data_IF_150748731721
#
_entry.id   IF_150748731721
#
_cell.length_a   1.000
_cell.length_b   1.000
_cell.length_c   1.000
_cell.angle_alpha   90.00
_cell.angle_beta   90.00
_cell.angle_gamma   90.00
#
_symmetry.space_group_name_H-M   'P 1'
#
loop_
_entity.id
_entity.type
_entity.pdbx_description
1 polymer ?
#
# COMPACT_ATOMS: atom_id res chain seq x y z
N UNK A 1 -22.57 16.62 -8.54
CA UNK A 1 -20.98 17.46 -8.34
C UNK A 1 -20.18 16.70 -7.47
N UNK A 2 -18.73 16.05 -7.96
CA UNK A 2 -17.84 14.94 -7.16
C UNK A 2 -17.35 16.22 -5.81
N UNK A 3 -17.90 15.73 -4.69
CA UNK A 3 -17.61 16.74 -3.84
C UNK A 3 -16.23 16.46 -3.40
N UNK A 4 -15.40 16.93 -3.86
CA UNK A 4 -13.42 16.63 -3.19
C UNK A 4 -13.48 17.42 -2.23
N UNK A 5 -12.84 17.28 -1.36
CA UNK A 5 -11.58 17.91 -0.45
C UNK A 5 -10.36 18.12 -0.57
N UNK A 6 -9.98 18.92 -0.40
CA UNK A 6 -8.64 19.35 -0.18
C UNK A 6 -7.74 19.05 1.39
N UNK A 7 -6.40 18.05 1.15
CA UNK A 7 -5.73 17.82 2.12
C UNK A 7 -4.46 17.69 2.08
N UNK A 8 -3.68 18.75 2.62
CA UNK A 8 -1.97 18.79 2.77
C UNK A 8 -1.56 19.01 1.35
N UNK A 9 -2.73 19.82 0.48
CA UNK A 9 -2.49 20.25 -0.78
C UNK A 9 -2.34 19.15 -1.70
N UNK A 10 -3.25 17.73 -1.43
CA UNK A 10 -3.94 17.23 -2.51
C UNK A 10 -5.54 17.08 -2.29
N UNK A 11 -5.88 16.54 -3.97
CA UNK A 11 -7.61 16.31 -3.97
C UNK A 11 -7.52 14.90 -3.32
N UNK A 12 -8.71 14.90 -2.48
CA UNK A 12 -9.29 13.79 -1.93
C UNK A 12 -10.92 13.67 -2.42
N UNK A 13 -10.98 12.20 -2.91
CA UNK A 13 -12.27 12.21 -3.63
C UNK A 13 -12.75 10.86 -2.76
N UNK A 14 -14.28 11.13 -2.06
CA UNK A 14 -14.55 9.56 -1.22
C UNK A 14 -14.77 8.43 -2.57
N UNK A 15 -14.47 7.51 -2.36
CA UNK A 15 -14.80 6.14 -3.14
C UNK A 15 -16.19 5.52 -2.09
N UNK A 16 -17.24 5.11 -3.29
CA UNK A 16 -18.46 4.14 -2.68
C UNK A 16 -19.47 4.91 -2.19
N UNK A 17 -19.75 4.59 -0.47
CA UNK A 17 -20.62 5.89 0.06
C UNK A 17 -19.34 6.19 1.65
N UNK A 18 -18.21 6.11 1.35
CA UNK A 18 -17.84 7.19 2.46
C UNK A 18 -18.23 8.53 2.71
N UNK A 19 -17.62 9.35 3.67
CA UNK A 19 -17.61 10.62 3.73
C UNK A 19 -16.19 10.92 4.25
N UNK A 20 -15.97 12.26 3.98
CA UNK A 20 -14.75 12.92 4.13
C UNK A 20 -15.10 13.84 5.29
N UNK A 21 -14.47 14.22 6.55
CA UNK A 21 -14.10 15.03 7.05
C UNK A 21 -12.59 15.86 7.46
N UNK A 22 -12.92 17.17 7.60
CA UNK A 22 -11.25 17.52 8.46
C UNK A 22 -11.41 18.20 9.85
N UNK A 23 -10.87 17.59 10.66
CA UNK A 23 -11.12 18.07 11.85
C UNK A 23 -9.72 18.01 12.94
N UNK A 24 -9.37 19.05 13.24
CA UNK A 24 -8.19 19.41 14.30
C UNK A 24 -7.35 18.67 13.15
N UNK A 25 -7.40 19.02 12.11
CA UNK A 25 -5.93 18.68 10.68
C UNK A 25 -5.80 17.66 10.55
N UNK A 26 -6.90 16.47 11.36
CA UNK A 26 -6.91 14.82 10.59
C UNK A 26 -7.93 14.46 9.45
N UNK A 27 -7.98 14.16 8.87
CA UNK A 27 -8.91 13.48 7.63
C UNK A 27 -9.16 12.58 7.91
N UNK A 28 -10.60 12.68 8.42
CA UNK A 28 -11.27 11.45 8.83
C UNK A 28 -12.05 10.53 7.96
N UNK A 29 -11.85 9.47 7.26
CA UNK A 29 -12.90 8.72 6.09
C UNK A 29 -13.41 7.70 7.39
N UNK A 30 -15.07 8.01 6.85
CA UNK A 30 -15.90 7.36 7.43
C UNK A 30 -17.11 6.45 6.84
N UNK A 31 -18.07 5.74 7.20
CA UNK A 31 -18.99 5.08 6.46
C UNK A 31 -18.53 4.27 5.70
N UNK A 32 -17.54 3.25 6.09
CA UNK A 32 -16.88 2.47 5.61
C UNK A 32 -17.56 1.17 5.83
N UNK A 33 -18.24 0.62 4.87
CA UNK A 33 -19.47 -0.46 4.93
C UNK A 33 -18.24 -2.08 4.63
N UNK A 34 -18.85 -2.78 4.81
CA UNK A 34 -18.23 -4.59 4.63
C UNK A 34 -17.95 -4.55 2.94
N UNK A 35 -18.08 -3.60 2.32
CA UNK A 35 -17.95 -4.09 0.71
C UNK A 35 -16.53 -4.20 0.03
N UNK A 36 -15.59 -3.70 0.91
CA UNK A 36 -14.32 -3.38 0.36
C UNK A 36 -13.80 -2.25 -0.44
N UNK A 37 -15.12 -1.69 -1.16
CA UNK A 37 -15.03 -0.99 -1.96
C UNK A 37 -15.11 0.64 -1.83
N UNK A 38 -15.57 0.96 -0.08
CA UNK A 38 -15.65 2.34 0.69
C UNK A 38 -14.10 2.56 1.00
N UNK A 39 -14.30 4.08 0.65
CA UNK A 39 -12.92 4.55 1.12
C UNK A 39 -12.54 5.88 0.31
N UNK A 40 -11.59 5.94 -0.47
CA UNK A 40 -11.08 7.34 -0.66
C UNK A 40 -9.83 7.11 -2.10
N UNK A 41 -9.89 8.11 -2.83
CA UNK A 41 -8.85 8.32 -3.61
C UNK A 41 -8.05 8.95 -3.60
N UNK A 42 -6.90 9.49 -3.49
CA UNK A 42 -5.68 10.42 -3.17
C UNK A 42 -5.32 10.82 -4.63
N UNK A 43 -5.73 11.92 -5.74
CA UNK A 43 -4.75 12.62 -6.71
C UNK A 43 -3.41 12.98 -6.26
N UNK A 44 -2.26 11.99 -6.82
CA UNK A 44 -0.97 12.34 -6.46
C UNK A 44 -0.50 13.05 -7.55
N UNK A 45 -1.71 13.47 -8.47
CA UNK A 45 -0.92 14.45 -9.80
C UNK A 45 0.08 14.35 -10.33
N UNK A 46 0.69 12.82 -10.50
CA UNK A 46 1.66 12.49 -11.29
C UNK A 46 2.95 12.45 -10.02
N UNK A 47 2.63 12.39 -9.31
CA UNK A 47 3.90 12.34 -8.12
C UNK A 47 3.96 10.91 -7.93
N UNK A 48 5.60 10.55 -8.17
CA UNK A 48 5.87 9.31 -7.63
C UNK A 48 6.97 9.03 -6.52
N UNK A 49 6.97 10.17 -5.75
CA UNK A 49 7.95 10.53 -4.39
C UNK A 49 6.27 10.85 -3.51
N UNK A 50 5.90 10.34 -2.44
CA UNK A 50 5.21 10.87 -1.36
C UNK A 50 4.92 9.92 0.30
N UNK A 51 4.58 10.23 0.95
CA UNK A 51 4.16 9.36 2.36
C UNK A 51 2.85 10.08 2.64
N UNK A 52 2.12 8.96 3.42
CA UNK A 52 0.92 8.64 3.23
C UNK A 52 0.95 8.49 5.33
N UNK A 53 0.41 9.24 6.17
CA UNK A 53 0.69 9.07 7.71
C UNK A 53 -0.83 8.53 7.94
N UNK A 54 -1.14 7.45 8.80
CA UNK A 54 -2.43 7.46 9.18
C UNK A 54 -2.21 7.76 10.54
N UNK A 55 -3.33 7.81 10.63
CA UNK A 55 -3.66 7.73 12.68
C UNK A 55 -3.86 6.27 12.62
N UNK A 56 -4.22 5.88 14.45
CA UNK A 56 -4.35 4.69 14.48
C UNK A 56 -5.33 3.84 14.11
N UNK A 57 -4.57 2.98 13.93
CA UNK A 57 -5.53 1.70 13.16
C UNK A 57 -6.05 0.44 13.79
N UNK A 58 -6.07 0.92 14.99
CA UNK A 58 -6.95 -0.31 16.20
C UNK A 58 -7.75 -0.97 15.64
N UNK A 59 -9.02 -0.45 14.76
CA UNK A 59 -10.46 -0.88 14.36
C UNK A 59 -9.73 -2.48 13.48
N UNK A 60 -8.73 -2.20 12.85
CA UNK A 60 -8.39 -3.90 11.97
C UNK A 60 -8.38 -5.04 13.09
N UNK A 61 -7.95 -4.75 14.41
CA UNK A 61 -7.80 -5.76 15.36
C UNK A 61 -9.39 -5.81 15.83
N UNK A 62 -9.07 -5.16 16.34
CA UNK A 62 -10.44 -4.72 17.42
C UNK A 62 -12.01 -5.15 15.92
N UNK A 63 -12.01 -5.03 15.46
CA UNK A 63 -13.10 -5.81 13.90
C UNK A 63 -13.35 -6.54 13.30
N UNK A 64 -11.60 -7.07 13.25
CA UNK A 64 -11.48 -8.06 12.23
C UNK A 64 -11.10 -7.57 10.84
N UNK A 65 -11.06 -5.75 10.78
CA UNK A 65 -10.93 -5.25 9.32
C UNK A 65 -9.35 -5.56 8.46
N UNK A 66 -10.40 -5.10 7.37
CA UNK A 66 -8.90 -4.94 6.18
C UNK A 66 -9.20 -3.86 6.00
N UNK A 67 -7.54 -3.22 5.56
CA UNK A 67 -7.27 -1.67 5.22
C UNK A 67 -6.16 -2.33 3.79
N UNK A 68 -7.10 -1.98 2.76
CA UNK A 68 -6.60 -2.41 1.27
C UNK A 68 -5.98 -0.65 1.09
N UNK A 69 -4.48 -0.87 0.42
CA UNK A 69 -4.19 0.21 -0.45
C UNK A 69 -4.02 -0.04 -1.96
N UNK A 70 -4.00 0.67 -2.82
CA UNK A 70 -3.48 0.70 -4.45
C UNK A 70 -2.93 1.73 -4.73
N UNK A 71 -2.32 1.34 -5.69
CA UNK A 71 -1.57 2.36 -6.43
C UNK A 71 -1.97 2.80 -7.89
N UNK A 72 -2.51 3.32 -8.03
CA UNK A 72 -3.31 3.46 -9.93
C UNK A 72 -2.29 4.08 -10.53
N UNK A 73 -2.38 3.57 -12.11
CA UNK A 73 -1.30 4.39 -13.31
C UNK A 73 -2.04 4.39 -14.40
N UNK A 74 -1.77 5.27 -14.81
CA UNK A 74 -2.38 5.55 -16.37
C UNK A 74 -1.59 5.71 -17.74
N UNK A 75 -1.80 5.15 -18.40
CA UNK A 75 -1.03 5.06 -19.81
C UNK A 75 -1.14 6.72 -21.14
N UNK A 76 -0.32 6.78 -21.69
CA UNK A 76 -0.41 7.44 -22.70
C UNK A 76 -1.89 7.54 -23.64
N UNK A 77 -2.61 6.34 -23.64
CA UNK A 77 -3.84 5.90 -24.13
C UNK A 77 -5.09 6.69 -22.96
N UNK A 78 -5.05 7.33 -21.97
CA UNK A 78 -5.84 7.23 -21.04
C UNK A 78 -6.52 6.45 -20.16
N UNK A 79 -5.89 4.93 -20.08
CA UNK A 79 -6.36 3.18 -19.66
C UNK A 79 -5.72 3.80 -18.15
N UNK A 80 -6.16 3.54 -16.95
CA UNK A 80 -5.61 3.43 -16.01
C UNK A 80 -5.52 1.88 -15.56
N UNK A 81 -4.38 1.34 -14.56
CA UNK A 81 -4.84 0.35 -14.26
C UNK A 81 -4.57 0.29 -12.42
N UNK A 82 -4.20 -0.68 -11.90
CA UNK A 82 -3.88 -1.17 -10.62
C UNK A 82 -2.55 -1.34 -10.96
N UNK A 83 -1.33 -0.99 -10.51
CA UNK A 83 0.33 -1.36 -10.25
C UNK A 83 0.77 -1.47 -9.06
N UNK A 84 -0.13 -1.46 -8.08
CA UNK A 84 0.48 -1.92 -6.47
C UNK A 84 -0.45 -2.66 -5.92
N UNK A 85 -0.66 -3.37 -4.88
CA UNK A 85 -1.47 -3.63 -4.23
C UNK A 85 -1.28 -4.09 -2.48
N UNK A 86 -1.26 -2.88 -1.13
CA UNK A 86 -1.38 -4.03 -0.15
C UNK A 86 -2.00 -4.15 0.51
N UNK A 87 -2.44 -5.13 1.51
CA UNK A 87 -3.33 -5.22 2.65
C UNK A 87 -2.54 -5.60 3.89
N UNK A 88 -3.73 -4.77 4.72
CA UNK A 88 -3.18 -5.39 6.34
C UNK A 88 -4.37 -5.70 6.69
N UNK A 89 -4.58 -7.16 7.34
CA UNK A 89 -6.00 -7.69 8.11
C UNK A 89 -5.13 -8.24 9.88
N UNK A 90 -5.99 -8.52 10.48
CA UNK A 90 -5.86 -9.59 11.63
C UNK A 90 -6.21 -10.84 11.13
N UNK A 91 -5.64 -11.71 11.72
CA UNK A 91 -5.63 -13.29 11.46
C UNK A 91 -5.40 -13.57 13.09
N UNK A 92 -6.94 -14.07 13.03
CA UNK A 92 -7.39 -14.75 14.57
C UNK A 92 -6.31 -16.19 15.24
N UNK A 93 -5.87 -17.03 14.10
CA UNK A 93 -5.25 -17.84 14.22
C UNK A 93 -4.04 -17.66 15.23
N UNK A 94 -3.47 -16.77 14.09
CA UNK A 94 -1.56 -16.17 14.40
C UNK A 94 -1.88 -15.28 15.59
N UNK A 95 -3.18 -14.76 16.17
CA UNK A 95 -3.09 -13.62 16.98
C UNK A 95 -2.37 -12.11 16.52
N UNK A 96 -2.37 -12.25 15.23
CA UNK A 96 -1.32 -10.93 15.03
C UNK A 96 -1.87 -9.95 13.57
N UNK A 97 -1.71 -9.27 13.13
CA UNK A 97 -1.52 -8.33 12.07
C UNK A 97 -1.05 -9.21 10.90
N UNK A 98 -1.28 -9.13 9.81
CA UNK A 98 -0.63 -9.56 8.60
C UNK A 98 -0.76 -8.41 8.07
N UNK A 99 0.30 -7.86 7.48
CA UNK A 99 0.87 -7.30 6.10
C UNK A 99 0.97 -8.12 4.66
N UNK A 100 0.18 -8.09 3.76
CA UNK A 100 0.55 -9.00 2.64
C UNK A 100 0.56 -8.01 1.06
N UNK A 101 0.87 -8.29 0.26
CA UNK A 101 0.86 -8.17 -1.11
C UNK A 101 0.06 -8.81 -2.36
N UNK A 102 -0.20 -8.10 -3.40
CA UNK A 102 -0.92 -8.74 -4.27
C UNK A 102 0.32 -9.56 -5.03
N UNK A 103 0.33 -10.61 -5.26
CA UNK A 103 1.36 -10.86 -6.32
C UNK A 103 1.48 -11.13 -7.86
N UNK A 104 -0.03 -10.72 -8.22
CA UNK A 104 -0.47 -10.18 -9.40
C UNK A 104 -0.01 -9.03 -10.21
N UNK A 105 -0.18 -8.46 -9.30
CA UNK A 105 0.77 -6.70 -9.61
C UNK A 105 2.58 -6.59 -8.75
N UNK A 106 3.19 -7.54 -8.62
CA UNK A 106 4.63 -7.57 -8.70
C UNK A 106 5.15 -8.15 -9.35
N UNK A 107 6.45 -7.86 -9.92
CA UNK A 107 7.17 -8.66 -11.20
C UNK A 107 7.78 -10.18 -10.47
N UNK A 108 8.17 -10.95 -11.06
CA UNK A 108 8.60 -12.07 -10.20
C UNK A 108 9.55 -12.13 -9.71
N UNK A 109 10.42 -10.87 -9.71
CA UNK A 109 11.92 -10.86 -8.91
C UNK A 109 11.50 -9.60 -8.33
N UNK A 110 11.40 -9.63 -6.93
CA UNK A 110 11.44 -8.57 -5.69
C UNK A 110 11.97 -9.08 -4.36
N UNK A 111 11.48 -8.03 -3.71
CA UNK A 111 12.61 -7.93 -2.38
C UNK A 111 11.91 -7.60 -1.02
N UNK A 112 12.00 -7.82 -0.07
CA UNK A 112 11.31 -7.75 1.01
C UNK A 112 12.60 -7.50 2.22
N UNK A 113 12.25 -6.39 2.70
CA UNK A 113 12.80 -5.83 3.48
C UNK A 113 12.70 -5.67 5.08
N UNK A 114 13.34 -5.61 5.70
CA UNK A 114 13.31 -4.48 6.95
C UNK A 114 14.76 -3.79 6.99
N UNK A 115 14.13 -2.53 8.35
CA UNK A 115 15.45 -1.37 8.54
C UNK A 115 15.48 -0.90 10.19
N UNK A 116 16.43 -1.21 10.65
CA UNK A 116 15.77 -0.51 11.66
C UNK A 116 17.08 0.47 11.70
N UNK A 117 16.81 1.65 12.37
CA UNK A 117 17.75 2.96 12.33
C UNK A 117 18.49 3.33 10.90
N UNK A 118 17.91 3.28 10.09
CA UNK A 118 18.50 3.04 8.44
C UNK A 118 19.05 2.19 8.08
N UNK A 119 19.60 1.37 8.96
CA UNK A 119 20.67 -0.46 8.47
C UNK A 119 19.79 -0.85 8.28
N UNK A 120 19.97 -2.25 7.60
CA UNK A 120 18.99 -3.37 6.64
C UNK A 120 19.29 -4.23 7.60
N UNK A 121 18.37 -4.51 8.14
CA UNK A 121 18.14 -6.08 9.12
C UNK A 121 17.55 -7.00 8.50
N UNK A 122 17.03 -7.29 7.70
CA UNK A 122 16.88 -8.35 7.07
C UNK A 122 16.07 -7.75 5.21
N UNK A 123 16.59 -8.63 4.40
CA UNK A 123 16.47 -8.76 3.13
C UNK A 123 16.29 -10.10 1.99
N UNK A 124 15.09 -10.47 1.97
CA UNK A 124 14.30 -11.67 1.32
C UNK A 124 13.97 -11.59 0.18
N UNK A 125 14.79 -12.20 -0.98
CA UNK A 125 14.55 -12.34 -2.28
C UNK A 125 13.47 -12.51 -2.27
N UNK A 126 12.34 -12.51 -3.41
CA UNK A 126 10.87 -13.53 -3.60
C UNK A 126 10.87 -14.71 -3.36
N UNK A 127 12.22 -15.21 -3.81
CA UNK A 127 12.39 -16.81 -3.97
C UNK A 127 12.79 -17.49 -3.10
N UNK A 128 12.76 -16.58 -1.74
CA UNK A 128 12.63 -17.65 -0.38
C UNK A 128 11.96 -17.24 0.64
N UNK A 129 10.85 -15.84 -0.08
CA UNK A 129 9.74 -16.33 0.55
C UNK A 129 9.01 -17.39 1.03
N UNK A 130 8.55 -17.72 2.10
CA UNK A 130 7.77 -18.86 2.51
C UNK A 130 6.49 -18.13 2.88
N UNK A 131 5.43 -18.49 1.86
CA UNK A 131 3.47 -18.41 2.14
C UNK A 131 3.89 -18.97 3.55
N UNK A 132 2.52 -18.05 3.79
CA UNK A 132 2.34 -18.46 5.84
C UNK A 132 1.46 -19.39 4.71
N UNK A 133 1.18 -20.26 5.80
CA UNK A 133 0.67 -21.86 5.23
C UNK A 133 -1.03 -21.73 5.88
N UNK A 134 -1.22 -20.78 6.72
CA UNK A 134 -2.31 -19.63 6.91
C UNK A 134 -2.51 -19.13 5.62
N UNK A 135 -3.10 -20.05 4.43
CA UNK A 135 -4.41 -19.09 3.39
C UNK A 135 -5.53 -19.12 4.48
N UNK A 136 -5.20 -18.11 4.71
CA UNK A 136 -6.77 -17.26 5.53
C UNK A 136 -7.06 -16.96 4.04
N UNK A 137 -8.26 -17.29 3.29
CA UNK A 137 -8.93 -17.15 2.03
C UNK A 137 -9.32 -15.93 2.70
N UNK A 138 -8.59 -14.99 2.96
CA UNK A 138 -9.29 -13.20 3.19
C UNK A 138 -10.06 -13.38 2.07
N UNK A 139 -11.02 -13.18 2.33
CA UNK A 139 -12.15 -12.59 1.16
C UNK A 139 -12.11 -11.30 1.54
N UNK A 140 -11.13 -10.52 0.87
CA UNK A 140 -10.68 -9.14 0.75
C UNK A 140 -11.45 -8.54 -0.26
N UNK A 141 -12.15 -9.18 -1.18
CA UNK A 141 -13.28 -8.58 -1.97
C UNK A 141 -14.11 -9.95 -2.33
N UNK A 142 -15.43 -9.42 -2.41
CA UNK A 142 -16.41 -10.74 -2.99
C UNK A 142 -16.63 -10.63 -4.00
N UNK A 143 -15.89 -10.14 -4.79
CA UNK A 143 -15.61 -10.00 -6.34
C UNK A 143 -13.90 -10.64 -7.13
N UNK A 144 -13.02 -10.67 -6.06
CA UNK A 144 -11.75 -10.46 -6.71
C UNK A 144 -11.09 -11.79 -5.82
N UNK A 145 -10.53 -12.69 -6.45
CA UNK A 145 -10.17 -14.25 -5.61
C UNK A 145 -8.78 -13.76 -6.63
N UNK A 146 -8.08 -12.43 -4.98
CA UNK A 146 -6.39 -12.34 -5.45
C UNK A 146 -5.80 -13.41 -4.59
N UNK A 147 -4.47 -13.16 -5.34
CA UNK A 147 -3.35 -14.34 -4.60
C UNK A 147 -2.51 -13.25 -3.85
N UNK A 148 -3.27 -13.21 -2.38
CA UNK A 148 -2.13 -12.43 -1.73
C UNK A 148 -1.29 -13.22 -0.67
N UNK A 149 -0.32 -12.74 -0.41
CA UNK A 149 0.82 -13.43 0.11
C UNK A 149 1.12 -12.87 1.13
N UNK A 150 0.65 -13.20 2.57
CA UNK A 150 1.41 -12.58 3.87
C UNK A 150 2.59 -12.76 3.86
N UNK A 151 3.83 -11.70 3.93
CA UNK A 151 5.05 -11.84 4.08
C UNK A 151 5.44 -11.53 5.33
N UNK A 152 5.07 -10.92 6.16
CA UNK A 152 5.03 -9.93 7.30
C UNK A 152 4.30 -9.90 8.27
N UNK A 153 4.32 -10.26 9.85
CA UNK A 153 3.47 -10.41 10.72
C UNK A 153 3.93 -9.39 12.19
N UNK A 154 3.19 -8.71 12.57
CA UNK A 154 3.25 -8.06 13.62
C UNK A 154 2.34 -8.32 14.80
N UNK A 155 2.89 -8.30 15.96
CA UNK A 155 1.57 -8.30 17.41
C UNK A 155 0.32 -7.37 17.32
N UNK A 156 -0.83 -8.08 18.06
CA UNK A 156 -2.08 -7.11 17.93
C UNK A 156 -1.67 -5.73 18.83
N UNK A 157 -1.15 -6.06 20.23
CA UNK A 157 -1.03 -5.18 21.42
C UNK A 157 0.03 -3.74 20.78
N UNK A 158 1.25 -4.24 20.11
CA UNK A 158 1.93 -3.04 19.48
C UNK A 158 1.04 -2.71 18.08
N UNK A 159 0.11 -3.11 17.49
CA UNK A 159 -0.10 -2.29 16.24
C UNK A 159 -1.55 -1.76 16.69
N UNK A 160 -1.91 -1.75 17.40
CA UNK A 160 -3.07 -1.22 17.57
C UNK A 160 -2.44 0.44 18.67
N UNK A 161 -1.67 0.66 19.10
CA UNK A 161 -0.80 1.80 19.42
C UNK A 161 -0.09 2.46 18.30
N UNK A 162 0.42 1.79 17.44
CA UNK A 162 1.08 2.12 16.23
C UNK A 162 0.62 3.24 15.17
N UNK A 163 0.92 4.38 15.27
CA UNK A 163 0.80 5.01 13.89
C UNK A 163 1.18 4.49 12.61
N UNK A 164 0.90 4.25 11.77
CA UNK A 164 1.21 4.01 10.71
C UNK A 164 1.54 4.71 9.43
N UNK A 165 2.56 4.01 8.68
CA UNK A 165 3.11 5.27 7.77
C UNK A 165 3.22 4.63 6.43
N UNK A 166 2.76 4.93 5.11
CA UNK A 166 2.97 4.51 4.02
C UNK A 166 4.18 5.13 3.16
N UNK A 167 5.05 5.15 2.39
CA UNK A 167 5.76 5.73 1.71
C UNK A 167 6.04 5.08 0.25
N UNK A 168 5.83 6.11 -0.60
CA UNK A 168 5.93 5.47 -2.19
C UNK A 168 6.56 6.39 -2.91
N UNK A 169 7.97 5.60 -3.46
CA UNK A 169 8.84 6.13 -4.36
C UNK A 169 8.85 4.92 -5.55
N UNK A 170 8.36 6.17 -6.69
CA UNK A 170 8.70 5.49 -7.84
C UNK A 170 9.48 6.24 -8.47
N UNK A 171 10.68 5.94 -9.06
CA UNK A 171 12.03 6.63 -9.80
C UNK A 171 11.42 5.78 -11.15
N UNK A 172 11.23 6.92 -12.37
CA UNK A 172 11.04 6.39 -13.57
C UNK A 172 12.35 6.62 -14.56
N UNK A 173 12.62 5.32 -15.29
CA UNK A 173 13.64 5.70 -16.19
C UNK A 173 13.53 5.62 -17.62
N UNK A 174 14.46 6.64 -18.31
CA UNK A 174 14.20 6.94 -19.46
C UNK A 174 15.05 6.73 -20.75
N UNK A 175 15.16 6.31 -22.08
CA UNK A 175 15.99 6.55 -22.74
C UNK A 175 16.34 7.64 -22.96
N UNK A 176 17.59 8.02 -24.06
CA UNK A 176 17.86 9.14 -24.62
C UNK A 176 16.90 10.37 -25.41
N UNK A 177 15.68 9.40 -25.82
CA UNK A 177 14.52 10.18 -26.63
C UNK A 177 13.93 10.06 -25.66
N UNK A 178 14.05 10.31 -24.34
CA UNK A 178 12.60 10.25 -23.45
C UNK A 178 11.57 9.20 -23.23
N UNK A 179 11.93 8.30 -24.33
CA UNK A 179 10.86 7.27 -23.63
C UNK A 179 10.92 6.69 -22.56
N UNK A 180 9.95 5.72 -21.43
CA UNK A 180 10.20 5.15 -20.24
C UNK A 180 10.63 3.77 -20.66
N UNK A 181 11.66 3.32 -19.90
CA UNK A 181 12.38 1.72 -19.99
C UNK A 181 12.24 1.25 -19.01
N UNK A 182 11.94 2.13 -17.99
CA UNK A 182 11.49 0.99 -16.51
C UNK A 182 11.31 1.99 -15.48
N UNK A 183 10.60 0.89 -14.32
CA UNK A 183 10.67 1.76 -12.87
C UNK A 183 11.24 1.32 -12.00
N UNK A 184 11.76 1.66 -10.69
CA UNK A 184 11.99 1.71 -9.38
C UNK A 184 11.46 1.64 -8.35
N UNK A 185 10.83 0.60 -8.10
CA UNK A 185 10.03 0.92 -6.83
C UNK A 185 10.35 0.76 -5.32
N UNK A 186 9.95 1.42 -4.88
CA UNK A 186 9.99 1.13 -3.19
C UNK A 186 9.37 1.29 -2.65
N UNK A 187 8.03 0.34 -1.81
CA UNK A 187 7.06 0.75 -0.64
C UNK A 187 7.74 0.30 0.71
N UNK A 188 7.35 1.57 1.52
CA UNK A 188 7.56 1.16 2.86
C UNK A 188 6.41 1.59 3.49
N UNK A 189 6.34 0.69 4.75
CA UNK A 189 5.44 0.85 5.60
C UNK A 189 5.92 1.43 7.45
N UNK A 190 5.37 1.81 8.34
CA UNK A 190 5.73 1.97 9.61
C UNK A 190 7.26 2.60 10.29
N UNK A 191 6.66 3.47 10.63
CA UNK A 191 8.33 4.59 10.67
C UNK A 191 8.61 4.09 12.17
N UNK A 192 8.17 3.48 13.34
CA UNK A 192 8.18 3.34 14.67
C UNK A 192 9.09 2.08 14.68
N UNK A 193 10.20 1.69 15.92
CA UNK A 193 10.19 0.50 16.09
C UNK A 193 9.33 -1.25 16.56
N UNK A 194 9.44 -1.90 16.36
CA UNK A 194 8.57 -2.84 15.96
C UNK A 194 8.69 -4.73 15.96
N UNK A 195 8.00 -5.53 16.26
CA UNK A 195 8.90 -6.80 16.15
C UNK A 195 8.13 -7.24 15.05
N UNK A 196 8.76 -7.70 14.07
CA UNK A 196 8.14 -8.35 12.97
C UNK A 196 8.66 -10.01 12.89
N UNK A 197 7.30 -10.61 12.14
CA UNK A 197 7.79 -11.91 12.21
C UNK A 197 7.97 -12.45 10.63
N UNK A 198 9.16 -13.17 9.92
CA UNK A 198 9.27 -12.95 8.17
C UNK A 198 9.75 -14.50 8.48
N UNK A 199 9.16 -15.37 7.53
CA UNK A 199 9.68 -16.69 7.84
C UNK A 199 10.22 -18.10 8.85
N UNK A 200 9.10 -17.08 9.86
CA UNK A 200 9.50 -17.85 11.36
C UNK A 200 10.68 -17.26 12.39
N UNK A 201 11.19 -15.98 11.88
CA UNK A 201 12.36 -15.53 12.42
C UNK A 201 11.55 -14.06 12.88
N UNK A 202 12.17 -13.58 13.94
CA UNK A 202 11.49 -12.52 14.74
C UNK A 202 12.60 -11.00 14.32
N UNK A 203 12.40 -10.07 13.95
CA UNK A 203 13.01 -8.69 13.92
C UNK A 203 12.70 -7.90 14.58
N UNK A 204 13.51 -7.02 15.04
CA UNK A 204 12.98 -5.94 15.21
C UNK A 204 13.47 -4.40 14.25
N UNK A 205 12.31 -3.68 14.22
CA UNK A 205 12.55 -3.29 12.80
C UNK A 205 11.81 -1.78 13.10
N UNK A 206 12.28 -0.60 12.43
CA UNK A 206 11.85 0.66 12.08
C UNK A 206 11.12 0.93 10.89
N UNK A 207 10.77 -0.05 9.85
CA UNK A 207 10.66 -0.11 8.37
C UNK A 207 10.64 -1.20 8.05
N UNK A 208 9.23 -1.61 7.62
CA UNK A 208 9.29 -2.70 6.87
C UNK A 208 9.08 -2.28 5.29
N UNK A 209 8.97 -3.09 3.79
CA UNK A 209 9.03 -2.65 2.91
C UNK A 209 9.16 -3.99 1.68
N UNK A 210 8.73 -3.52 0.71
CA UNK A 210 8.95 -4.24 -0.41
C UNK A 210 9.53 -3.45 -1.51
N UNK A 211 10.81 -3.48 -2.16
CA UNK A 211 11.48 -3.01 -3.53
C UNK A 211 11.72 -4.06 -4.60
N UNK A 212 11.57 -3.31 -6.00
CA UNK A 212 11.75 -4.38 -7.04
C UNK A 212 11.86 -2.86 -8.30
N UNK A 213 12.44 -3.70 -9.55
CA UNK A 213 12.93 -2.81 -10.55
C UNK A 213 11.74 -3.94 -12.02
N UNK A 214 11.19 -2.91 -12.58
CA UNK A 214 10.57 -3.39 -13.27
C UNK A 214 11.56 -2.83 -15.10
N UNK A 215 11.40 -3.52 -15.69
CA UNK A 215 11.74 -3.21 -17.47
C UNK A 215 10.38 -3.22 -18.58
N UNK A 216 10.68 -2.12 -19.21
CA UNK A 216 9.46 -2.41 -20.48
C UNK A 216 10.55 -2.72 -21.33
N UNK A 217 9.61 -4.26 -22.05
CA UNK A 217 9.96 -4.65 -22.96
C UNK A 217 11.11 -3.85 -24.60
N UNK A 218 11.71 -4.33 -24.72
CA UNK A 218 12.40 -2.94 -25.65
C UNK A 218 11.89 -3.10 -27.07
N UNK A 219 11.00 -4.10 -27.01
CA UNK A 219 9.74 -3.51 -28.76
C UNK A 219 8.66 -3.23 -28.38
N UNK A 220 8.53 -2.66 -26.93
CA UNK A 220 7.64 -1.83 -26.84
C UNK A 220 7.88 -0.57 -25.60
N UNK A 221 8.83 0.08 -26.09
CA UNK A 221 9.92 1.28 -25.57
C UNK A 221 8.90 2.41 -26.86
N UNK A 222 8.71 3.61 -25.98
CA UNK A 222 8.13 4.04 -27.08
C UNK A 222 6.42 3.96 -27.37
N UNK A 223 5.96 2.84 -26.91
CA UNK A 223 4.36 2.64 -26.85
C UNK A 223 3.74 2.88 -26.10
N UNK A 224 2.78 4.09 -26.30
CA UNK A 224 1.83 4.84 -25.52
C UNK A 224 1.00 3.67 -24.12
N UNK A 225 0.84 2.78 -24.93
CA UNK A 225 0.32 1.51 -24.31
C UNK A 225 0.42 1.27 -22.96
N UNK A 226 2.12 0.97 -22.90
CA UNK A 226 2.96 0.40 -21.93
C UNK A 226 3.64 1.53 -20.63
N UNK A 227 3.72 2.65 -21.17
CA UNK A 227 4.26 3.68 -20.48
C UNK A 227 3.51 4.59 -19.61
N UNK A 228 3.44 3.96 -17.97
CA UNK A 228 2.59 4.43 -17.10
C UNK A 228 2.94 5.40 -16.30
N UNK A 229 2.26 6.20 -15.97
CA UNK A 229 2.47 7.18 -14.79
C UNK A 229 1.43 7.10 -13.70
N UNK A 230 2.13 6.99 -12.20
CA UNK A 230 1.61 7.05 -11.37
C UNK A 230 0.55 8.57 -11.16
N UNK A 231 -1.03 7.91 -10.88
CA UNK A 231 -1.86 9.20 -11.01
C UNK A 231 -2.83 9.29 -9.33
N UNK A 232 -2.71 7.92 -8.94
CA UNK A 232 -3.44 7.90 -7.52
C UNK A 232 -3.32 6.93 -6.47
N UNK A 233 -3.44 7.47 -5.68
CA UNK A 233 -3.55 6.26 -4.21
C UNK A 233 -5.14 6.22 -4.14
N UNK A 234 -5.74 4.65 -4.14
CA UNK A 234 -6.96 4.19 -3.70
C UNK A 234 -6.72 3.61 -2.54
N UNK A 235 -7.40 4.13 -1.33
CA UNK A 235 -7.48 3.40 -0.02
C UNK A 235 -9.18 3.26 0.48
N UNK A 236 -8.89 1.79 0.54
CA UNK A 236 -10.72 1.23 0.79
C UNK A 236 -10.38 0.17 1.91
N UNK A 237 -11.41 -0.45 2.57
CA UNK A 237 -11.43 -0.89 3.77
C UNK A 237 -12.85 -2.24 3.87
N UNK A 238 -12.93 -3.20 4.73
CA UNK A 238 -13.62 -3.71 5.22
C UNK A 238 -13.65 -3.83 6.38
N UNK A 239 -15.04 -3.90 6.76
CA UNK A 239 -15.52 -3.82 8.68
C UNK A 239 -14.50 -3.22 9.71
N UNK A 240 -13.95 -1.78 8.68
CA UNK A 240 -13.27 -0.83 9.28
C UNK A 240 -13.87 0.13 10.52
N UNK A 241 -14.81 0.57 9.99
CA UNK A 241 -15.73 1.62 10.03
C UNK A 241 -15.64 3.15 9.49
N UNK A 242 -14.48 3.31 9.77
CA UNK A 242 -13.37 4.56 9.64
C UNK A 242 -11.90 4.38 9.84
N UNK A 243 -11.25 5.00 9.13
CA UNK A 243 -9.68 5.29 9.26
C UNK A 243 -9.21 6.93 8.94
N UNK A 244 -8.29 7.03 9.53
CA UNK A 244 -7.58 8.45 9.55
C UNK A 244 -6.40 8.77 8.91
N UNK A 245 -6.30 10.14 8.01
CA UNK A 245 -4.98 10.00 7.72
C UNK A 245 -4.56 11.61 8.72
N UNK A 246 -3.19 11.82 9.22
CA UNK A 246 -2.80 12.49 9.80
C UNK A 246 -2.02 13.52 8.80
N UNK A 247 -1.25 13.03 7.60
CA UNK A 247 -0.72 13.94 6.93
C UNK A 247 -0.35 13.42 5.88
N UNK A 248 -0.47 13.92 4.70
CA UNK A 248 0.28 13.85 3.44
C UNK A 248 1.45 14.46 2.74
N UNK A 249 2.64 14.07 2.43
CA UNK A 249 3.80 14.96 2.65
C UNK A 249 4.33 14.09 1.34
N UNK A 250 4.95 15.02 0.47
CA UNK A 250 6.04 14.89 -0.52
C UNK A 250 7.30 14.75 -0.42
N UNK A 251 7.69 13.80 -0.53
CA UNK A 251 9.46 13.19 -0.11
C UNK A 251 10.18 14.41 -1.34
N UNK A 252 11.12 15.11 -0.18
CA UNK A 252 12.09 16.09 -1.34
C UNK A 252 13.18 15.31 -1.86
#
# INVERSE_FOLDING_TARGET
MANNLEFNGFKIYPVGKARLSIEDKVLRVSEISDSGLDGILIDTNGKGKYTINFGELGTISENKGVLKTSTLEKNGLGQVITSFESFKWYDEKLDKILLGYNLDYLPKEFVVFGRLNGEKVFDIDSSDLRPINNRAQVLIDPVTVTVVIAVVSIGVAIWAALRTKKSVSTTTHYDNQGHIVGYSRTITEDPVPFEVEVNGEIYTVDEVGIKYDEQVAENLIGNPAVEYTTIAEQITGVNLHSFEITSIELDK
#
